data_IF_338174095527
#
_entry.id   IF_338174095527
#
_cell.length_a   1.000
_cell.length_b   1.000
_cell.length_c   1.000
_cell.angle_alpha   90.00
_cell.angle_beta   90.00
_cell.angle_gamma   90.00
#
_symmetry.space_group_name_H-M   'P 1'
#
loop_
_entity.id
_entity.type
_entity.pdbx_description
1 polymer ?
#
# COMPACT_ATOMS: atom_id res chain seq x y z
N UNK A 1 -62.49 24.43 53.91
CA UNK A 1 -62.82 24.36 53.03
C UNK A 1 -61.75 24.57 51.75
N UNK A 2 -62.13 23.43 50.62
CA UNK A 2 -61.04 24.29 49.49
C UNK A 2 -59.12 23.90 49.82
N UNK A 3 -58.18 22.98 49.16
CA UNK A 3 -58.98 22.69 47.65
C UNK A 3 -57.14 21.59 47.70
N UNK A 4 -57.62 20.47 46.75
CA UNK A 4 -56.68 20.12 46.35
C UNK A 4 -55.14 20.08 45.51
N UNK A 5 -54.08 20.20 45.72
CA UNK A 5 -53.25 19.02 44.88
C UNK A 5 -51.68 18.52 44.59
N UNK A 6 -51.52 17.11 44.17
CA UNK A 6 -49.93 17.19 44.14
C UNK A 6 -49.61 17.76 42.67
N UNK A 7 -48.53 18.60 42.74
CA UNK A 7 -47.89 18.81 41.60
C UNK A 7 -46.60 18.42 41.49
N UNK A 8 -45.93 17.59 41.86
CA UNK A 8 -44.60 17.12 41.97
C UNK A 8 -44.19 15.84 40.91
N UNK A 9 -45.27 15.24 40.41
CA UNK A 9 -44.96 13.95 39.70
C UNK A 9 -44.93 14.62 37.91
N UNK A 10 -45.30 15.50 37.57
CA UNK A 10 -45.25 16.24 36.26
C UNK A 10 -44.24 16.62 35.80
N UNK A 11 -43.28 17.14 36.56
CA UNK A 11 -41.90 17.65 35.79
C UNK A 11 -40.72 16.66 35.44
N UNK A 12 -40.72 15.43 36.36
CA UNK A 12 -39.86 14.37 36.35
C UNK A 12 -39.93 13.80 34.86
N UNK A 13 -41.29 13.24 34.26
CA UNK A 13 -41.62 12.43 33.03
C UNK A 13 -41.44 13.31 31.71
N UNK A 14 -41.29 14.85 32.05
CA UNK A 14 -40.72 15.50 30.56
C UNK A 14 -39.39 15.56 30.54
N UNK A 15 -39.13 15.22 31.52
CA UNK A 15 -37.13 15.18 31.33
C UNK A 15 -36.57 13.67 30.37
N UNK A 16 -37.65 12.97 31.22
CA UNK A 16 -36.96 11.97 30.41
C UNK A 16 -37.15 11.55 28.83
N UNK A 17 -38.51 12.33 28.29
CA UNK A 17 -39.33 12.32 27.41
C UNK A 17 -38.11 12.74 26.11
N UNK A 18 -37.58 13.85 26.86
CA UNK A 18 -37.16 14.58 25.59
C UNK A 18 -35.00 14.32 25.59
N UNK A 19 -34.80 13.07 26.86
CA UNK A 19 -33.76 12.37 26.43
C UNK A 19 -33.96 11.58 25.62
N UNK A 20 -35.11 10.79 25.42
CA UNK A 20 -35.55 9.19 24.63
C UNK A 20 -35.73 10.09 23.30
N UNK A 21 -36.71 11.11 23.05
CA UNK A 21 -36.54 11.74 21.67
C UNK A 21 -34.82 12.14 21.14
N UNK A 22 -34.16 12.92 21.74
CA UNK A 22 -32.97 13.16 21.27
C UNK A 22 -32.28 11.86 21.02
N UNK A 23 -32.28 10.47 21.18
CA UNK A 23 -31.33 9.46 20.96
C UNK A 23 -32.20 8.94 19.72
N UNK A 24 -33.26 9.33 19.31
CA UNK A 24 -33.81 8.66 18.31
C UNK A 24 -34.12 9.37 17.15
N UNK A 25 -33.77 10.41 17.12
CA UNK A 25 -34.02 11.79 16.13
C UNK A 25 -32.54 12.08 16.43
N UNK A 26 -31.26 11.48 15.98
CA UNK A 26 -29.90 11.58 15.50
C UNK A 26 -30.03 11.08 14.25
N UNK A 27 -29.86 11.99 12.71
CA UNK A 27 -30.22 11.63 11.59
C UNK A 27 -28.29 10.98 12.01
N UNK A 28 -27.96 9.92 11.59
CA UNK A 28 -26.83 9.38 11.49
C UNK A 28 -26.79 9.95 10.39
N UNK A 29 -26.65 10.69 9.68
CA UNK A 29 -25.53 11.24 8.29
C UNK A 29 -24.76 9.92 7.99
N UNK A 30 -24.98 9.01 6.87
CA UNK A 30 -23.88 8.49 6.91
C UNK A 30 -23.06 9.70 6.40
N UNK A 31 -21.52 9.26 7.37
CA UNK A 31 -20.48 10.20 6.52
C UNK A 31 -20.31 9.61 4.92
N UNK A 32 -21.11 10.56 4.43
CA UNK A 32 -20.63 10.15 3.05
C UNK A 32 -18.76 10.72 2.87
N UNK A 33 -18.74 9.59 2.91
CA UNK A 33 -17.08 9.39 2.64
C UNK A 33 -17.30 9.84 1.27
N UNK A 34 -17.23 11.08 0.97
CA UNK A 34 -16.48 11.75 -0.58
C UNK A 34 -15.49 10.99 -0.50
N UNK A 35 -15.34 9.50 -0.64
CA UNK A 35 -14.38 9.23 -1.47
C UNK A 35 -13.49 10.31 -2.97
N UNK A 36 -13.37 11.20 -2.19
CA UNK A 36 -12.70 11.97 -3.21
C UNK A 36 -11.87 10.53 -3.79
N UNK A 37 -12.79 9.82 -5.48
CA UNK A 37 -11.78 9.08 -6.02
C UNK A 37 -10.63 10.05 -6.56
N UNK A 38 -9.77 10.32 -6.21
CA UNK A 38 -8.75 10.22 -7.13
C UNK A 38 -8.93 9.99 -8.20
N UNK A 39 -8.90 11.21 -8.95
CA UNK A 39 -9.16 10.83 -10.73
C UNK A 39 -8.33 9.33 -11.01
N UNK A 40 -9.56 8.07 -10.13
CA UNK A 40 -8.34 6.78 -11.03
C UNK A 40 -8.41 6.96 -12.94
N UNK A 41 -7.61 7.98 -13.20
CA UNK A 41 -7.29 7.36 -14.51
C UNK A 41 -6.26 6.40 -14.23
N UNK A 42 -6.40 5.06 -14.04
CA UNK A 42 -6.05 4.03 -14.31
C UNK A 42 -6.18 4.01 -15.95
N UNK A 43 -5.08 3.29 -16.16
CA UNK A 43 -4.99 2.63 -17.52
C UNK A 43 -5.86 1.50 -17.92
N UNK A 44 -7.25 1.93 -18.40
CA UNK A 44 -8.55 0.68 -18.60
C UNK A 44 -7.85 0.22 -19.94
N UNK A 45 -7.94 -0.71 -19.90
CA UNK A 45 -7.96 -1.64 -20.89
C UNK A 45 -8.73 -1.12 -21.73
N UNK A 46 -8.95 -1.27 -23.33
CA UNK A 46 -10.11 -0.83 -24.37
C UNK A 46 -10.82 -1.65 -24.12
N UNK A 47 -11.74 -1.38 -24.20
CA UNK A 47 -13.42 -1.71 -24.12
C UNK A 47 -13.33 -3.27 -25.59
N UNK A 48 -12.36 -2.83 -26.52
CA UNK A 48 -12.47 -3.61 -27.41
C UNK A 48 -11.28 -4.26 -28.00
N UNK A 49 -11.05 -5.56 -28.20
CA UNK A 49 -10.04 -6.53 -28.56
C UNK A 49 -9.62 -5.31 -30.04
N UNK A 50 -8.15 -5.01 -30.11
CA UNK A 50 -7.49 -4.36 -31.00
C UNK A 50 -7.32 -2.72 -31.45
N UNK A 51 -8.18 -2.30 -30.36
CA UNK A 51 -7.80 -0.58 -29.92
C UNK A 51 -6.40 -0.40 -29.27
N UNK A 52 -5.83 0.52 -29.69
CA UNK A 52 -4.03 1.15 -29.37
C UNK A 52 -4.74 0.98 -27.75
N UNK A 53 -3.88 0.86 -27.01
CA UNK A 53 -3.81 1.52 -25.73
C UNK A 53 -2.67 2.62 -25.47
N UNK A 54 -3.45 3.85 -25.16
CA UNK A 54 -3.40 4.97 -25.34
C UNK A 54 -2.64 5.30 -24.39
N UNK A 55 -1.78 4.40 -23.51
CA UNK A 55 -0.80 4.60 -22.28
C UNK A 55 -0.07 6.32 -22.00
N UNK A 56 -0.96 7.21 -21.92
CA UNK A 56 -0.45 8.17 -21.13
C UNK A 56 0.61 8.58 -20.20
N UNK A 57 1.67 8.64 -20.43
CA UNK A 57 2.87 8.56 -19.19
C UNK A 57 2.11 9.13 -18.19
N UNK A 58 1.46 8.54 -17.54
CA UNK A 58 1.04 9.19 -16.07
C UNK A 58 2.56 8.41 -15.19
N UNK A 59 2.88 9.21 -14.31
CA UNK A 59 3.52 8.91 -12.96
C UNK A 59 3.15 7.73 -12.44
N UNK A 60 3.43 6.13 -13.17
CA UNK A 60 3.02 5.45 -12.60
C UNK A 60 2.87 5.43 -10.76
N UNK A 61 2.08 5.31 -9.90
CA UNK A 61 1.98 5.08 -8.58
C UNK A 61 2.85 3.94 -7.85
N UNK A 62 3.51 4.71 -7.11
CA UNK A 62 4.17 3.79 -6.60
C UNK A 62 3.72 2.11 -6.03
N UNK A 63 4.04 1.49 -6.10
CA UNK A 63 3.71 -0.12 -5.74
C UNK A 63 4.61 -0.21 -4.88
N UNK A 64 3.54 -0.42 -3.60
CA UNK A 64 3.84 -0.63 -2.34
C UNK A 64 4.26 -2.65 -2.45
N UNK A 65 5.58 -2.66 -2.12
CA UNK A 65 6.04 -4.58 -2.30
C UNK A 65 6.92 -4.55 -0.76
N UNK A 66 7.20 -5.78 -0.62
CA UNK A 66 7.99 -6.06 0.59
C UNK A 66 9.44 -7.18 -0.41
N UNK A 67 10.75 -6.95 0.73
CA UNK A 67 11.89 -7.75 0.54
C UNK A 67 10.97 -8.62 1.00
N UNK A 68 10.94 -10.09 -0.68
CA UNK A 68 11.25 -11.43 0.17
C UNK A 68 12.95 -11.85 0.40
N UNK A 69 13.78 -11.48 -0.43
CA UNK A 69 15.08 -12.23 -0.32
C UNK A 69 16.17 -11.55 -0.76
N UNK A 70 17.06 -11.13 -0.50
CA UNK A 70 18.73 -10.69 -0.82
C UNK A 70 19.22 -11.41 -1.02
N UNK A 71 19.86 -11.57 -2.05
CA UNK A 71 21.18 -12.42 -2.38
C UNK A 71 22.48 -11.19 -2.89
N UNK A 72 23.34 -10.69 -1.98
CA UNK A 72 23.96 -10.09 -2.42
C UNK A 72 25.23 -11.16 -2.91
N UNK A 73 25.47 -11.75 -3.58
CA UNK A 73 26.55 -12.55 -4.22
C UNK A 73 26.82 -12.27 -5.74
N UNK A 74 27.89 -12.07 -6.02
CA UNK A 74 28.56 -12.14 -7.15
C UNK A 74 28.20 -12.96 -8.21
N UNK A 75 28.80 -12.32 -9.41
CA UNK A 75 28.99 -11.13 -10.37
C UNK A 75 27.77 -10.34 -9.78
N UNK A 76 26.32 -10.47 -9.47
CA UNK A 76 25.49 -9.54 -9.73
C UNK A 76 24.48 -9.91 -8.55
N UNK A 77 24.13 -8.97 -7.72
CA UNK A 77 23.38 -9.48 -5.95
C UNK A 77 21.93 -9.35 -7.09
N UNK A 78 20.69 -10.46 -6.12
CA UNK A 78 19.74 -10.68 -6.84
C UNK A 78 18.58 -10.06 -5.61
N UNK A 79 17.58 -9.42 -5.94
CA UNK A 79 16.63 -8.71 -4.69
C UNK A 79 15.11 -9.34 -5.38
N UNK A 80 14.73 -10.04 -4.49
CA UNK A 80 13.29 -11.03 -4.67
C UNK A 80 12.35 -9.88 -4.08
N UNK A 81 11.12 -9.77 -4.68
CA UNK A 81 9.69 -8.70 -4.15
C UNK A 81 8.86 -9.97 -4.08
N UNK A 82 7.53 -9.11 -3.22
CA UNK A 82 6.57 -9.38 -3.19
C UNK A 82 5.47 -8.39 -2.92
N UNK A 83 4.45 -8.27 -4.19
CA UNK A 83 3.56 -7.00 -4.34
C UNK A 83 2.18 -7.38 -4.35
N UNK A 84 1.38 -7.02 -3.27
CA UNK A 84 1.17 -6.03 -2.32
C UNK A 84 2.36 -6.64 -1.29
N UNK A 85 2.64 -5.66 -0.31
CA UNK A 85 3.87 -6.49 0.89
C UNK A 85 3.07 -7.51 1.73
N UNK A 86 3.93 -8.34 2.20
CA UNK A 86 3.66 -9.61 3.38
C UNK A 86 2.76 -9.60 3.75
N UNK A 87 2.68 -8.29 4.65
CA UNK A 87 1.47 -8.10 5.80
C UNK A 87 0.15 -7.38 4.95
N UNK A 88 -0.03 -7.52 4.06
CA UNK A 88 -1.10 -7.27 3.48
C UNK A 88 -1.86 -8.45 3.09
N UNK A 89 -2.70 -8.67 3.14
CA UNK A 89 -3.56 -10.04 2.98
C UNK A 89 -4.12 -9.72 1.38
N UNK A 90 -3.52 -10.88 0.58
CA UNK A 90 -4.16 -10.49 -0.95
C UNK A 90 -3.85 -11.91 -1.37
N UNK A 91 -5.04 -12.24 -2.59
CA UNK A 91 -5.28 -13.79 -2.79
C UNK A 91 -4.56 -14.09 -4.04
N UNK A 92 -3.76 -13.20 -4.54
CA UNK A 92 -3.03 -12.84 -5.41
C UNK A 92 -1.43 -11.95 -5.02
N UNK A 93 -0.32 -12.64 -5.20
CA UNK A 93 1.07 -11.65 -5.33
C UNK A 93 1.76 -11.82 -6.28
N UNK A 94 2.22 -10.82 -7.07
CA UNK A 94 3.36 -10.92 -7.82
C UNK A 94 4.81 -11.28 -7.29
N UNK A 95 5.38 -12.39 -7.67
CA UNK A 95 7.44 -12.42 -7.10
C UNK A 95 7.58 -11.81 -8.56
N UNK A 96 8.84 -11.34 -8.01
CA UNK A 96 9.27 -10.19 -9.04
C UNK A 96 10.83 -10.60 -8.23
N UNK A 97 11.72 -11.19 -9.38
CA UNK A 97 13.11 -11.59 -8.96
C UNK A 97 13.64 -10.34 -10.40
N UNK A 98 14.52 -9.00 -9.34
CA UNK A 98 15.14 -8.37 -9.98
C UNK A 98 16.76 -8.37 -10.03
N UNK A 99 17.37 -8.16 -11.03
CA UNK A 99 19.12 -8.07 -10.69
C UNK A 99 19.48 -6.95 -11.57
N UNK A 100 20.78 -6.76 -12.18
CA UNK A 100 21.40 -5.74 -13.27
C UNK A 100 21.79 -6.38 -14.23
N UNK A 101 21.18 -6.31 -15.35
CA UNK A 101 21.80 -7.07 -16.89
C UNK A 101 23.02 -7.43 -16.95
N UNK A 102 24.06 -6.31 -16.43
CA UNK A 102 25.36 -7.32 -17.07
C UNK A 102 26.25 -6.64 -15.01
N UNK A 103 27.45 -7.48 -15.00
CA UNK A 103 28.51 -6.75 -13.33
C UNK A 103 28.66 -5.50 -13.51
N UNK A 104 29.15 -4.66 -14.52
CA UNK A 104 29.26 -3.49 -14.26
C UNK A 104 28.19 -2.40 -14.43
N UNK A 105 26.99 -2.97 -14.45
CA UNK A 105 25.86 -2.05 -13.84
C UNK A 105 25.06 -2.07 -12.52
N UNK A 106 26.05 -3.02 -11.86
CA UNK A 106 25.71 -3.16 -10.35
C UNK A 106 26.53 -1.72 -9.31
N UNK A 107 25.80 -0.74 -8.75
CA UNK A 107 26.46 -0.05 -7.97
C UNK A 107 27.53 -0.15 -6.79
N UNK A 108 28.77 0.69 -7.23
CA UNK A 108 29.82 0.63 -6.19
C UNK A 108 29.66 0.41 -4.48
N UNK A 109 28.20 1.09 -4.39
CA UNK A 109 27.79 0.67 -2.65
C UNK A 109 26.63 -0.58 -2.74
N UNK A 110 26.31 -1.31 -3.73
CA UNK A 110 25.57 -2.30 -3.79
C UNK A 110 25.92 -2.88 -2.55
N UNK A 111 27.25 -3.57 -2.03
CA UNK A 111 27.37 -4.25 -0.98
C UNK A 111 26.75 -3.38 0.37
N UNK A 112 26.37 -1.92 0.65
CA UNK A 112 25.88 -1.44 1.68
C UNK A 112 24.43 -1.71 1.61
N UNK A 113 23.55 -2.55 0.78
CA UNK A 113 22.23 -2.67 0.22
C UNK A 113 21.80 -2.99 1.66
N UNK A 114 20.48 -2.49 2.89
CA UNK A 114 20.20 -3.01 3.48
C UNK A 114 18.82 -3.47 3.30
N UNK A 115 18.68 -5.12 3.06
CA UNK A 115 17.43 -5.86 2.39
C UNK A 115 16.89 -7.02 3.05
N UNK A 116 16.84 -6.72 4.32
CA UNK A 116 16.30 -7.88 4.87
C UNK A 116 15.04 -8.21 4.67
N UNK A 117 14.50 -9.76 4.98
CA UNK A 117 13.18 -10.25 4.16
C UNK A 117 12.52 -9.62 5.40
N UNK A 118 10.56 -9.60 4.63
CA UNK A 118 9.80 -8.68 5.21
C UNK A 118 9.86 -7.14 5.17
N UNK A 119 10.52 -6.66 5.06
CA UNK A 119 11.25 -5.30 4.99
C UNK A 119 10.43 -4.62 3.78
N UNK A 120 9.19 -3.60 4.37
CA UNK A 120 8.53 -2.90 3.65
C UNK A 120 9.03 -1.93 2.46
N UNK A 121 9.10 -2.17 1.12
CA UNK A 121 9.70 -1.41 0.05
C UNK A 121 8.65 -1.12 -0.87
N UNK A 122 9.48 -0.11 -1.86
CA UNK A 122 8.16 0.82 -3.07
C UNK A 122 9.07 0.41 -4.61
N UNK A 123 8.40 0.04 -4.81
CA UNK A 123 8.65 -0.19 -6.64
C UNK A 123 8.51 0.62 -7.39
N UNK A 124 8.91 1.49 -8.51
CA UNK A 124 8.60 2.01 -8.90
C UNK A 124 9.07 1.59 -10.98
N UNK A 125 8.35 1.95 -11.91
CA UNK A 125 8.59 1.34 -13.30
C UNK A 125 8.66 2.51 -14.25
N UNK A 126 10.07 2.83 -14.77
CA UNK A 126 10.41 3.45 -16.11
C UNK A 126 11.10 2.79 -17.24
N UNK A 127 11.11 3.77 -18.11
CA UNK A 127 11.72 3.11 -19.63
C UNK A 127 13.11 2.23 -19.34
N UNK A 128 13.97 2.77 -18.43
CA UNK A 128 15.02 2.13 -17.85
C UNK A 128 15.23 1.20 -16.60
N UNK A 129 14.41 0.40 -16.69
CA UNK A 129 13.98 -0.36 -15.68
C UNK A 129 13.20 -0.11 -14.31
N UNK A 130 13.60 -0.95 -13.11
CA UNK A 130 12.55 -1.07 -12.21
C UNK A 130 13.51 -0.29 -11.11
N UNK A 131 12.82 0.64 -10.40
CA UNK A 131 13.87 1.45 -9.36
C UNK A 131 12.97 0.97 -7.42
N UNK A 132 14.07 0.17 -7.31
CA UNK A 132 13.38 -0.19 -5.86
C UNK A 132 13.68 1.11 -4.42
N UNK A 133 13.27 1.30 -3.75
CA UNK A 133 13.15 2.27 -2.85
C UNK A 133 14.07 1.49 -1.22
N UNK A 134 15.37 1.21 -1.52
CA UNK A 134 16.06 0.24 -0.53
C UNK A 134 16.86 1.29 0.52
N UNK A 135 17.21 0.49 1.73
CA UNK A 135 18.18 0.94 2.68
C UNK A 135 19.50 0.57 2.61
N UNK A 136 20.39 1.81 3.10
CA UNK A 136 21.85 1.35 2.99
C UNK A 136 22.50 1.27 4.17
N UNK A 137 23.22 0.75 4.72
CA UNK A 137 23.97 0.38 6.02
C UNK A 137 24.97 1.97 5.96
N UNK A 138 24.99 3.04 6.77
CA UNK A 138 26.01 3.73 6.22
C UNK A 138 27.51 3.24 7.30
N UNK A 139 28.60 3.69 6.63
CA UNK A 139 29.67 3.32 7.37
C UNK A 139 29.69 3.94 8.77
N UNK A 140 30.17 3.08 9.80
CA UNK A 140 30.03 3.39 11.30
C UNK A 140 29.63 4.85 11.61
N UNK A 141 28.24 4.93 12.29
CA UNK A 141 27.58 6.24 13.23
C UNK A 141 26.40 6.99 13.20
N UNK A 142 26.25 6.77 11.33
CA UNK A 142 25.36 7.56 10.39
C UNK A 142 23.97 6.60 10.87
N UNK A 143 22.53 7.19 10.68
CA UNK A 143 21.41 6.30 10.49
C UNK A 143 21.22 5.74 9.20
N UNK A 144 20.71 4.57 8.76
CA UNK A 144 20.17 4.05 7.42
C UNK A 144 19.73 4.75 6.62
N UNK A 145 20.28 5.19 5.03
CA UNK A 145 19.01 6.29 4.28
C UNK A 145 19.02 5.29 3.04
N UNK A 146 17.82 5.56 3.11
CA UNK A 146 16.78 5.42 1.78
C UNK A 146 17.15 6.09 0.47
N UNK A 147 17.49 4.91 -0.64
CA UNK A 147 17.73 5.85 -1.65
C UNK A 147 16.69 4.56 -2.90
N UNK A 148 16.39 5.60 -3.92
CA UNK A 148 16.38 4.85 -5.22
C UNK A 148 17.30 4.17 -5.96
N UNK A 149 17.40 2.92 -5.83
CA UNK A 149 18.39 1.89 -6.50
C UNK A 149 17.65 1.12 -7.67
N UNK A 150 18.33 1.18 -9.00
CA UNK A 150 17.84 0.94 -10.55
C UNK A 150 18.36 -0.96 -10.47
N UNK A 151 17.70 -1.01 -10.68
CA UNK A 151 17.49 -2.94 -11.69
C UNK A 151 17.36 -2.99 -12.82
N UNK A 152 18.47 -2.63 -14.05
CA UNK A 152 17.53 -2.59 -15.26
C UNK A 152 17.55 -4.28 -15.90
N UNK A 153 17.38 -5.04 -15.11
CA UNK A 153 17.23 -6.70 -15.39
C UNK A 153 15.87 -7.05 -14.81
N UNK A 154 15.11 -7.76 -15.13
CA UNK A 154 14.26 -8.49 -14.85
C UNK A 154 14.37 -10.09 -14.55
N UNK A 155 14.98 -10.95 -13.66
CA UNK A 155 15.20 -12.09 -13.60
C UNK A 155 14.06 -13.55 -14.10
N UNK A 156 12.56 -13.16 -13.01
CA UNK A 156 11.92 -13.89 -13.15
C UNK A 156 10.64 -13.17 -12.44
N UNK A 157 9.11 -13.33 -13.28
CA UNK A 157 8.25 -13.08 -12.42
C UNK A 157 7.15 -14.21 -12.30
N UNK A 158 6.47 -14.12 -11.51
CA UNK A 158 5.68 -15.54 -11.07
C UNK A 158 4.42 -14.30 -10.37
N UNK A 159 3.00 -14.71 -10.78
CA UNK A 159 1.71 -15.38 -9.88
C UNK A 159 1.94 -15.90 -8.75
N UNK A 160 1.73 -15.60 -7.67
CA UNK A 160 1.29 -16.15 -6.31
C UNK A 160 0.48 -16.35 -6.31
N UNK A 161 -1.06 -17.48 -5.14
CA UNK A 161 -2.05 -17.85 -5.02
C UNK A 161 -1.58 -17.77 -3.80
N UNK A 162 -2.39 -17.29 -2.74
CA UNK A 162 -2.02 -17.60 -1.08
C UNK A 162 -2.89 -18.98 -1.55
N UNK A 163 -1.99 -20.02 -0.54
CA UNK A 163 -2.72 -21.62 -0.23
C UNK A 163 -3.91 -21.18 0.38
N UNK A 164 -4.76 -21.97 -0.25
CA UNK A 164 -6.59 -21.60 0.17
C UNK A 164 -5.90 -23.42 1.35
N UNK A 165 -5.27 -22.68 2.44
CA UNK A 165 -5.89 -23.60 3.84
C UNK A 165 -7.25 -24.24 3.72
N UNK A 166 -7.02 -25.49 3.57
CA UNK A 166 -7.71 -26.90 3.73
C UNK A 166 -7.54 -27.47 4.88
#
# INVERSE_FOLDING_TARGET
>A
MQDSKPRAATAVLLFAAALVALLVFSPVSPLAQKVSQPGSEGNLLPSRTGEPLTLKPIDLPDIQCSVADWKNTAPKPVLTLFCPPQEVFAPLRVYLKLSWLKPEDVPSNSANILAPPKTPTKLRTNKGGALVWLNFDPAAKEKPQAQWVQFNGVVDVALLAEPRNR
#
